data_IF_327029141548
#
_entry.id   IF_327029141548
#
_cell.length_a   1.000
_cell.length_b   1.000
_cell.length_c   1.000
_cell.angle_alpha   90.00
_cell.angle_beta   90.00
_cell.angle_gamma   90.00
#
_symmetry.space_group_name_H-M   'P 1'
#
loop_
_entity.id
_entity.type
_entity.pdbx_description
1 polymer ?
#
# COMPACT_ATOMS: atom_id res chain seq x y z
N UNK A 1 -12.12 9.65 0.50
CA UNK A 1 -11.66 10.31 -1.00
C UNK A 1 -10.77 9.74 -1.81
N UNK A 2 -10.14 8.88 -1.48
CA UNK A 2 -9.25 8.33 -2.03
C UNK A 2 -10.03 7.03 -2.92
N UNK A 3 -10.75 6.16 -2.46
CA UNK A 3 -11.64 5.46 -2.87
C UNK A 3 -12.37 5.84 -3.68
N UNK A 4 -12.95 7.19 -3.76
CA UNK A 4 -14.11 7.63 -4.81
C UNK A 4 -13.55 7.96 -6.52
N UNK A 5 -12.67 8.71 -6.34
CA UNK A 5 -11.10 9.17 -7.32
C UNK A 5 -11.35 7.81 -7.88
N UNK A 6 -10.64 6.76 -7.38
CA UNK A 6 -10.64 5.65 -7.58
C UNK A 6 -11.08 4.79 -8.80
N UNK A 7 -12.51 4.77 -8.29
CA UNK A 7 -13.58 4.34 -9.25
C UNK A 7 -14.19 4.87 -10.20
N UNK A 8 -13.87 6.21 -9.92
CA UNK A 8 -14.00 7.62 -11.39
C UNK A 8 -13.25 7.03 -12.60
N UNK A 9 -11.63 6.92 -11.98
CA UNK A 9 -10.22 7.11 -12.51
C UNK A 9 -10.63 5.76 -13.71
N UNK A 10 -11.38 4.78 -12.79
CA UNK A 10 -11.01 3.02 -13.79
C UNK A 10 -12.58 2.87 -14.06
N UNK A 11 -13.72 3.88 -13.93
CA UNK A 11 -14.75 3.81 -14.93
C UNK A 11 -15.50 2.91 -16.23
N UNK A 12 -14.18 3.80 -16.97
CA UNK A 12 -14.44 2.90 -18.45
C UNK A 12 -13.27 2.16 -18.58
N UNK A 13 -12.14 1.66 -18.01
CA UNK A 13 -11.18 1.03 -18.16
C UNK A 13 -11.51 -0.43 -17.42
N UNK A 14 -11.13 -1.27 -18.13
CA UNK A 14 -11.46 -3.14 -17.76
C UNK A 14 -10.33 -3.23 -17.05
N UNK A 15 -10.25 -2.88 -15.40
CA UNK A 15 -9.24 -2.70 -14.30
C UNK A 15 -10.10 -3.33 -13.00
N UNK A 16 -9.20 -3.95 -12.18
CA UNK A 16 -9.90 -4.13 -11.00
C UNK A 16 -9.16 -3.43 -9.87
N UNK A 17 -10.08 -2.63 -9.15
CA UNK A 17 -9.64 -2.34 -7.90
C UNK A 17 -9.14 -2.19 -6.28
N UNK A 18 -8.05 -2.90 -6.22
CA UNK A 18 -8.39 -2.86 -5.06
C UNK A 18 -7.98 -2.47 -3.91
N UNK A 19 -8.66 -2.42 -2.68
CA UNK A 19 -8.04 -1.34 -1.95
C UNK A 19 -7.70 -2.35 -0.23
N UNK A 20 -6.32 -1.30 0.00
CA UNK A 20 -5.95 -1.65 1.18
C UNK A 20 -6.06 -0.94 2.07
N UNK A 21 -7.01 -1.31 3.48
CA UNK A 21 -7.26 -0.80 4.54
C UNK A 21 -5.80 -0.40 5.57
N UNK A 22 -5.08 0.23 5.66
CA UNK A 22 -3.43 0.78 6.17
C UNK A 22 -3.63 1.56 7.13
N UNK A 23 -2.72 1.37 8.14
CA UNK A 23 -3.18 2.55 9.59
C UNK A 23 -2.27 3.81 9.21
N UNK A 24 -2.68 4.89 9.29
CA UNK A 24 -2.57 5.85 9.17
C UNK A 24 -1.57 6.39 10.10
N UNK A 25 -0.49 6.37 9.75
CA UNK A 25 0.70 6.42 10.58
C UNK A 25 0.96 7.99 11.06
N UNK A 26 0.35 9.43 10.50
CA UNK A 26 -0.11 10.55 11.14
C UNK A 26 -0.83 10.87 12.50
N UNK A 27 -1.57 9.86 12.51
CA UNK A 27 -2.40 9.84 13.89
C UNK A 27 -1.15 9.19 14.87
N UNK A 28 -0.26 9.09 14.77
CA UNK A 28 0.67 8.38 15.97
C UNK A 28 1.38 9.95 16.10
N UNK A 29 1.21 10.35 17.61
CA UNK A 29 1.83 11.38 18.78
C UNK A 29 2.96 10.65 19.11
N UNK A 30 3.80 11.65 19.78
CA UNK A 30 5.08 11.27 20.88
C UNK A 30 6.36 11.99 19.94
N UNK A 31 7.42 10.86 20.74
CA UNK A 31 8.96 10.94 20.27
C UNK A 31 8.90 11.20 18.69
N UNK A 32 9.94 11.36 18.13
CA UNK A 32 10.57 11.12 16.23
C UNK A 32 10.80 9.52 16.29
N UNK A 33 11.17 8.98 17.15
CA UNK A 33 11.43 7.76 17.28
C UNK A 33 9.83 6.60 17.11
N UNK A 34 9.03 6.81 17.66
CA UNK A 34 8.09 6.42 17.64
C UNK A 34 6.99 6.91 16.59
N UNK A 35 7.38 8.06 16.28
CA UNK A 35 6.35 8.28 14.94
C UNK A 35 7.59 7.76 13.62
N UNK A 36 8.67 8.03 13.67
CA UNK A 36 8.82 7.33 12.39
C UNK A 36 9.03 5.53 12.57
N UNK A 37 9.11 4.83 13.76
CA UNK A 37 8.37 3.45 13.73
C UNK A 37 7.02 2.95 13.20
N UNK A 38 6.16 4.48 13.61
CA UNK A 38 4.75 3.96 12.92
C UNK A 38 4.63 4.11 11.30
N UNK A 39 5.56 5.08 10.95
CA UNK A 39 6.05 4.98 9.41
C UNK A 39 6.91 3.43 8.56
N UNK A 40 7.41 3.76 9.56
CA UNK A 40 8.17 2.23 8.92
C UNK A 40 7.09 0.98 8.76
N UNK A 41 6.11 0.51 10.21
CA UNK A 41 5.27 -0.64 9.98
C UNK A 41 4.34 -0.32 8.81
N UNK A 42 3.81 0.51 8.91
CA UNK A 42 2.84 1.07 7.21
C UNK A 42 3.51 0.85 6.02
N UNK A 43 4.85 1.03 5.87
CA UNK A 43 5.92 0.62 4.76
C UNK A 43 6.04 -0.64 4.75
N UNK A 44 6.19 -1.61 5.49
CA UNK A 44 6.45 -2.87 5.73
C UNK A 44 5.50 -3.78 5.31
N UNK A 45 4.13 -3.20 6.05
CA UNK A 45 2.85 -3.90 5.70
C UNK A 45 2.63 -3.67 4.17
N UNK A 46 2.63 -2.83 3.62
CA UNK A 46 2.61 -2.85 2.42
C UNK A 46 3.84 -3.46 1.31
N UNK A 47 4.67 -3.30 1.98
CA UNK A 47 5.70 -4.19 0.72
C UNK A 47 5.30 -5.59 1.42
N UNK A 48 5.07 -6.17 2.19
CA UNK A 48 4.56 -7.53 2.87
C UNK A 48 3.43 -7.90 1.59
N UNK A 49 1.99 -7.18 1.26
CA UNK A 49 0.92 -6.91 0.44
C UNK A 49 1.85 -7.13 -0.96
N UNK A 50 1.95 -6.43 -1.42
CA UNK A 50 2.73 -6.43 -2.97
C UNK A 50 3.46 -7.56 -2.86
N UNK A 51 4.53 -8.10 -2.16
CA UNK A 51 5.48 -9.28 -1.98
C UNK A 51 4.88 -10.52 -2.59
N UNK A 52 3.38 -10.73 -1.67
CA UNK A 52 2.38 -12.02 -1.52
C UNK A 52 1.40 -11.93 -2.92
N UNK A 53 0.78 -10.57 -3.43
CA UNK A 53 0.06 -10.25 -4.22
C UNK A 53 1.22 -10.76 -5.51
N UNK A 54 2.33 -10.01 -5.95
CA UNK A 54 3.20 -9.84 -6.45
C UNK A 54 4.43 -10.34 -6.52
N UNK A 55 4.46 -12.09 -6.48
CA UNK A 55 6.18 -12.73 -6.19
C UNK A 55 6.78 -12.22 -7.11
N UNK A 56 8.11 -12.10 -6.44
CA UNK A 56 9.12 -11.63 -7.73
C UNK A 56 9.81 -13.02 -8.51
N UNK A 57 9.37 -13.37 -9.00
CA UNK A 57 8.97 -14.30 -10.40
C UNK A 57 10.53 -14.64 -10.25
N UNK A 58 10.96 -16.06 -11.16
CA UNK A 58 12.56 -16.26 -11.35
C UNK A 58 13.21 -15.31 -12.21
N UNK A 59 14.68 -14.71 -12.38
CA UNK A 59 14.89 -13.63 -13.58
C UNK A 59 14.61 -14.23 -14.69
N UNK A 60 14.18 -13.24 -15.90
CA UNK A 60 13.48 -13.90 -17.39
C UNK A 60 14.86 -15.03 -17.73
N UNK A 61 14.30 -15.98 -18.18
CA UNK A 61 15.59 -16.82 -19.03
C UNK A 61 15.78 -16.86 -20.09
N UNK A 62 16.89 -15.88 -20.28
CA UNK A 62 17.54 -15.41 -21.88
C UNK A 62 17.86 -16.68 -22.62
#
# INVERSE_FOLDING_TARGET
EAQHRAVEMTRTMACDVEFWNTFDATIVEGSREIRLEAYRQVRDQIKKRILDRFPIGPAPKV
#
